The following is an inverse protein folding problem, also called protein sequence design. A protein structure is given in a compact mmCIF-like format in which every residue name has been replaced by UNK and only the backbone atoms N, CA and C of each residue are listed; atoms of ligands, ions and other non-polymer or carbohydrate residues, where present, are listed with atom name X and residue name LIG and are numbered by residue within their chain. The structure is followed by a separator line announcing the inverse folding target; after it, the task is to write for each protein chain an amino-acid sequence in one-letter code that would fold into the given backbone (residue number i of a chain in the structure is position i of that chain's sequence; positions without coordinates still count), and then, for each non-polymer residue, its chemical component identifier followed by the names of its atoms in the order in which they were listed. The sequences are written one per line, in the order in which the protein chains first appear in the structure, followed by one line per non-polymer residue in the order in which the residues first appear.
data_IF_617611888435
#
_entry.id   IF_617611888435
#
_cell.length_a   1.000
_cell.length_b   1.000
_cell.length_c   1.000
_cell.angle_alpha   90.00
_cell.angle_beta   90.00
_cell.angle_gamma   90.00
#
_symmetry.space_group_name_H-M   'P 1'
#
loop_
_entity.id
_entity.type
_entity.pdbx_description
1 polymer ?
#
# COMPACT_ATOMS: atom_id res chain seq x y z
N UNK A 1 -88.73 -43.73 47.12
CA UNK A 1 -88.41 -42.71 46.34
C UNK A 1 -86.66 -42.63 46.07
N UNK A 2 -86.03 -43.11 44.96
CA UNK A 2 -85.07 -42.81 44.51
C UNK A 2 -85.30 -42.13 43.42
N UNK A 3 -84.26 -40.45 43.79
CA UNK A 3 -84.40 -39.91 41.99
C UNK A 3 -83.29 -40.46 41.34
N UNK A 4 -83.92 -40.55 39.52
CA UNK A 4 -83.17 -41.09 39.04
C UNK A 4 -82.02 -39.39 38.53
N UNK A 5 -80.77 -40.35 38.33
CA UNK A 5 -79.96 -38.58 37.74
C UNK A 5 -79.35 -39.69 36.35
N UNK A 6 -79.54 -38.21 35.91
CA UNK A 6 -79.34 -37.73 34.13
C UNK A 6 -77.98 -37.81 34.13
N UNK A 7 -77.45 -38.45 33.22
CA UNK A 7 -75.75 -38.33 32.76
C UNK A 7 -75.57 -36.97 31.97
N UNK A 8 -74.82 -35.72 32.90
CA UNK A 8 -74.54 -34.89 31.80
C UNK A 8 -73.04 -35.30 30.93
N UNK A 9 -74.00 -34.95 29.45
CA UNK A 9 -72.45 -35.44 28.70
C UNK A 9 -71.46 -34.60 28.31
N UNK A 10 -70.64 -35.06 28.03
CA UNK A 10 -69.20 -34.24 28.25
C UNK A 10 -68.97 -33.24 27.45
N UNK A 11 -68.36 -32.13 28.15
CA UNK A 11 -68.28 -31.07 27.04
C UNK A 11 -67.31 -31.34 25.77
N UNK A 12 -67.51 -31.21 24.65
CA UNK A 12 -66.76 -30.90 23.39
C UNK A 12 -65.10 -30.58 23.77
N UNK A 13 -64.44 -31.06 23.61
CA UNK A 13 -63.21 -30.52 24.12
C UNK A 13 -62.68 -29.98 22.50
N UNK A 14 -62.32 -28.77 22.62
CA UNK A 14 -61.75 -27.80 21.16
C UNK A 14 -60.04 -28.45 20.95
N UNK A 15 -59.93 -29.37 20.83
CA UNK A 15 -58.86 -29.36 20.23
C UNK A 15 -57.82 -28.47 18.72
N UNK A 16 -57.04 -27.29 19.31
CA UNK A 16 -56.64 -26.50 18.34
C UNK A 16 -55.86 -27.77 17.04
N UNK A 17 -56.29 -27.88 15.76
CA UNK A 17 -55.64 -28.55 14.68
C UNK A 17 -54.03 -27.76 15.03
N UNK A 18 -53.19 -29.03 15.70
CA UNK A 18 -51.76 -29.00 15.28
C UNK A 18 -51.48 -29.35 13.88
N UNK A 19 -51.44 -28.21 12.83
CA UNK A 19 -51.01 -29.24 11.61
C UNK A 19 -49.79 -28.63 11.39
N UNK A 20 -48.98 -30.13 11.60
CA UNK A 20 -47.20 -30.37 11.18
C UNK A 20 -46.84 -30.41 9.59
N UNK A 21 -47.88 -30.12 8.93
CA UNK A 21 -47.37 -30.05 7.51
C UNK A 21 -46.70 -28.62 7.25
N UNK A 22 -47.31 -27.63 8.15
CA UNK A 22 -47.10 -26.14 7.98
C UNK A 22 -45.97 -25.58 8.43
N UNK A 23 -45.72 -26.38 9.60
CA UNK A 23 -43.94 -26.37 10.14
C UNK A 23 -43.11 -26.79 9.34
N UNK A 24 -43.35 -28.38 8.21
CA UNK A 24 -42.06 -28.69 7.96
C UNK A 24 -41.98 -27.84 6.56
N UNK A 25 -42.93 -27.40 6.01
CA UNK A 25 -42.60 -26.75 4.62
C UNK A 25 -41.95 -25.70 5.36
N UNK A 26 -42.06 -24.56 6.52
CA UNK A 26 -41.15 -23.47 7.21
C UNK A 26 -39.88 -23.76 7.44
N UNK A 27 -39.53 -25.40 7.80
CA UNK A 27 -38.70 -25.60 7.96
C UNK A 27 -37.62 -25.71 7.00
N UNK A 28 -38.12 -26.23 5.49
CA UNK A 28 -37.70 -26.59 4.38
C UNK A 28 -37.42 -25.71 3.69
N UNK A 29 -38.07 -24.26 3.65
CA UNK A 29 -38.36 -22.90 3.03
C UNK A 29 -36.74 -22.33 4.04
N UNK A 30 -36.54 -22.53 5.38
CA UNK A 30 -35.59 -21.58 6.48
C UNK A 30 -34.50 -22.17 5.69
N UNK A 31 -34.23 -23.70 5.79
CA UNK A 31 -33.04 -24.31 5.17
C UNK A 31 -32.37 -24.13 3.79
N UNK A 32 -33.68 -23.65 3.22
CA UNK A 32 -33.17 -23.26 1.50
C UNK A 32 -32.87 -21.57 1.56
N UNK A 33 -33.14 -21.31 2.43
CA UNK A 33 -32.63 -19.46 2.53
C UNK A 33 -31.74 -19.20 3.07
N UNK A 34 -31.15 -19.92 4.39
CA UNK A 34 -29.92 -20.23 4.94
C UNK A 34 -28.60 -20.76 4.10
N UNK A 35 -28.77 -21.81 3.01
CA UNK A 35 -28.22 -22.42 2.18
C UNK A 35 -28.36 -20.90 1.06
N UNK A 36 -28.99 -20.68 0.43
CA UNK A 36 -28.42 -19.14 -0.47
C UNK A 36 -27.99 -18.06 0.48
N UNK A 37 -28.32 -17.35 1.62
CA UNK A 37 -27.19 -16.32 2.40
C UNK A 37 -25.97 -17.18 2.19
N UNK A 38 -25.83 -17.93 2.52
CA UNK A 38 -24.10 -19.03 2.82
C UNK A 38 -23.51 -18.58 1.66
N UNK A 39 -24.27 -19.19 0.56
CA UNK A 39 -23.71 -19.00 -0.47
C UNK A 39 -22.98 -17.45 -1.66
N UNK A 40 -24.48 -16.71 -1.02
CA UNK A 40 -23.69 -15.44 -1.30
C UNK A 40 -22.96 -14.76 -0.42
N UNK A 41 -22.75 -15.70 0.75
CA UNK A 41 -21.62 -14.59 1.88
C UNK A 41 -20.21 -14.97 1.32
N UNK A 42 -20.35 -16.16 0.82
CA UNK A 42 -19.26 -17.13 0.37
C UNK A 42 -18.69 -16.41 -0.83
N UNK A 43 -19.54 -16.22 -1.76
CA UNK A 43 -19.03 -15.76 -3.02
C UNK A 43 -18.48 -13.92 -2.53
N UNK A 44 -19.32 -13.15 -1.39
CA UNK A 44 -19.05 -11.77 -1.33
C UNK A 44 -17.50 -12.14 -0.61
N UNK A 45 -17.42 -12.93 0.41
CA UNK A 45 -15.58 -13.21 0.81
C UNK A 45 -15.06 -13.04 -0.17
N UNK A 46 -15.04 -14.16 -1.06
CA UNK A 46 -14.46 -14.61 -2.17
C UNK A 46 -14.24 -13.26 -3.19
N UNK A 47 -15.12 -12.41 -3.25
CA UNK A 47 -14.69 -11.50 -4.79
C UNK A 47 -14.00 -10.08 -3.51
N UNK A 48 -14.66 -9.29 -2.59
CA UNK A 48 -13.60 -8.85 -2.05
C UNK A 48 -12.26 -9.03 -1.26
N UNK A 49 -11.78 -10.28 -1.39
CA UNK A 49 -10.27 -10.89 -1.03
C UNK A 49 -9.36 -10.84 -2.50
N UNK A 50 -10.43 -10.91 -3.52
CA UNK A 50 -10.01 -11.16 -4.42
C UNK A 50 -9.06 -9.83 -5.00
N UNK A 51 -9.52 -8.79 -4.66
CA UNK A 51 -8.91 -6.92 -4.58
C UNK A 51 -7.46 -7.48 -4.48
N UNK A 52 -6.81 -6.90 -5.62
CA UNK A 52 -4.96 -6.93 -5.24
C UNK A 52 -5.11 -5.31 -4.48
N UNK A 53 -4.30 -5.52 -3.17
CA UNK A 53 -3.66 -4.64 -1.96
C UNK A 53 -2.35 -3.71 -3.36
N UNK A 54 -2.42 -2.84 -3.82
CA UNK A 54 -1.49 -1.68 -4.18
C UNK A 54 -0.03 -1.98 -3.55
N UNK A 55 1.23 -2.47 -3.55
CA UNK A 55 2.33 -2.56 -2.71
C UNK A 55 2.48 -1.25 -2.10
N UNK A 56 3.22 -1.39 -1.25
CA UNK A 56 3.52 -0.12 -0.67
C UNK A 56 5.46 0.34 -1.09
N UNK A 57 5.75 1.53 -1.45
CA UNK A 57 6.76 1.80 -1.66
C UNK A 57 7.70 2.70 -0.28
N UNK A 58 8.33 2.86 0.24
CA UNK A 58 9.64 3.66 1.27
C UNK A 58 10.32 3.70 1.01
N UNK A 59 10.86 5.02 0.97
CA UNK A 59 12.41 5.83 0.91
C UNK A 59 13.07 5.87 2.28
N UNK A 60 14.03 4.79 2.41
CA UNK A 60 14.76 4.27 3.75
C UNK A 60 15.28 5.00 4.08
N UNK A 61 16.56 5.04 3.17
CA UNK A 61 17.97 6.34 3.65
C UNK A 61 18.31 6.71 1.92
N UNK A 62 18.75 7.92 2.44
CA UNK A 62 18.91 8.83 1.44
C UNK A 62 20.34 9.31 1.59
N UNK A 63 20.99 9.72 0.93
CA UNK A 63 22.63 10.11 0.99
C UNK A 63 23.37 11.02 -0.31
N UNK A 64 23.78 11.53 0.14
CA UNK A 64 24.57 13.46 -0.85
C UNK A 64 25.67 13.24 0.24
N UNK A 65 26.83 12.23 -0.69
CA UNK A 65 28.84 12.59 -0.08
C UNK A 65 29.13 13.55 -0.37
N UNK A 66 28.44 14.55 -1.52
CA UNK A 66 29.36 16.22 -1.87
C UNK A 66 28.68 17.10 -0.54
N UNK A 67 27.70 17.06 0.34
CA UNK A 67 27.41 17.75 1.41
C UNK A 67 27.86 17.35 2.79
N UNK A 68 28.81 16.10 2.78
CA UNK A 68 28.70 15.27 4.01
C UNK A 68 30.49 16.47 4.45
N UNK A 69 30.13 16.74 5.78
CA UNK A 69 31.03 18.07 6.55
C UNK A 69 31.95 16.62 7.22
N UNK A 70 31.20 16.27 7.58
CA UNK A 70 32.11 15.06 8.23
C UNK A 70 33.16 14.35 8.28
N UNK A 71 33.28 14.01 6.18
CA UNK A 71 33.81 12.93 5.77
C UNK A 71 35.58 14.05 5.53
N UNK A 72 36.45 13.50 6.39
CA UNK A 72 37.84 13.50 6.81
C UNK A 72 38.58 12.84 5.82
N UNK A 73 37.97 12.15 4.55
CA UNK A 73 38.44 11.41 3.26
C UNK A 73 39.30 13.07 2.59
N UNK A 74 40.34 12.74 2.47
CA UNK A 74 41.60 13.26 1.82
C UNK A 74 41.63 12.67 -0.02
N UNK A 75 40.60 12.57 -0.24
CA UNK A 75 40.13 11.76 -1.60
C UNK A 75 38.91 13.03 -2.24
N UNK A 76 39.22 14.19 -2.77
CA UNK A 76 38.54 14.50 -3.88
C UNK A 76 37.71 13.33 -4.68
N UNK A 77 36.58 13.27 -4.30
CA UNK A 77 35.42 12.81 -5.07
C UNK A 77 34.62 13.59 -4.67
N UNK A 78 34.48 14.94 -6.42
CA UNK A 78 33.63 15.21 -7.01
C UNK A 78 32.54 14.35 -7.04
N UNK A 79 31.80 13.58 -6.13
CA UNK A 79 30.76 12.03 -6.55
C UNK A 79 29.53 13.16 -6.40
N UNK A 80 28.94 13.37 -7.85
CA UNK A 80 27.63 13.51 -7.79
C UNK A 80 26.49 12.43 -8.26
N UNK A 81 27.32 11.48 -7.50
CA UNK A 81 26.77 10.06 -7.08
C UNK A 81 25.83 10.51 -5.44
N UNK A 82 24.49 10.19 -5.65
CA UNK A 82 23.84 10.10 -4.72
C UNK A 82 23.52 8.39 -4.09
N UNK A 83 23.32 8.18 -3.27
CA UNK A 83 23.27 7.05 -2.30
C UNK A 83 21.56 7.16 -1.82
N UNK A 84 20.43 5.74 -2.58
CA UNK A 84 19.17 5.93 -2.05
C UNK A 84 19.03 4.48 -1.90
N UNK A 85 18.33 3.99 -0.67
CA UNK A 85 18.12 2.81 -0.16
C UNK A 85 15.97 2.92 -0.48
N UNK A 86 15.44 1.80 -0.85
CA UNK A 86 13.97 1.87 -1.47
C UNK A 86 13.58 0.56 -1.03
N UNK A 87 12.26 0.69 -0.65
CA UNK A 87 11.61 -0.87 0.17
C UNK A 87 10.72 -0.93 -0.13
N UNK A 88 10.54 -1.77 -1.06
CA UNK A 88 8.96 -2.30 -1.60
C UNK A 88 8.39 -3.48 -0.69
N UNK A 89 6.92 -3.08 -0.03
CA UNK A 89 6.35 -3.92 0.67
C UNK A 89 5.29 -4.14 -0.25
N UNK A 90 5.34 -5.63 -0.02
CA UNK A 90 3.67 -6.19 -0.54
C UNK A 90 3.02 -6.85 0.30
N UNK A 91 1.60 -6.01 0.57
CA UNK A 91 0.27 -6.34 1.62
C UNK A 91 -0.10 -7.03 1.17
N UNK A 92 -0.77 -7.88 -0.28
CA UNK A 92 -1.12 -8.92 -0.41
C UNK A 92 -0.82 -10.44 0.08
N UNK A 93 -2.12 -10.71 0.69
CA UNK A 93 -1.84 -12.07 1.66
C UNK A 93 -1.83 -13.17 0.89
N UNK A 94 -1.87 -13.17 -0.58
CA UNK A 94 -1.99 -14.23 -1.11
C UNK A 94 -1.09 -14.28 -2.43
N UNK A 95 -1.10 -12.93 -2.82
CA UNK A 95 -0.59 -13.09 -4.24
C UNK A 95 0.46 -12.20 -4.18
N UNK A 96 0.97 -12.91 -5.52
CA UNK A 96 2.78 -11.99 -5.63
C UNK A 96 2.59 -10.96 -6.27
N UNK A 97 3.67 -10.24 -6.53
CA UNK A 97 3.84 -9.00 -7.30
C UNK A 97 4.49 -8.61 -7.83
N UNK A 98 4.43 -8.29 -9.53
CA UNK A 98 5.18 -8.21 -10.72
C UNK A 98 5.67 -6.72 -11.19
N UNK A 99 6.72 -6.16 -11.20
CA UNK A 99 7.18 -4.81 -11.29
C UNK A 99 8.12 -5.19 -12.51
N UNK A 100 7.22 -4.60 -13.61
CA UNK A 100 7.64 -4.63 -14.87
C UNK A 100 9.27 -3.48 -14.71
N UNK A 101 10.36 -2.85 -15.14
CA UNK A 101 10.90 -1.67 -15.00
C UNK A 101 10.49 -0.65 -14.53
N UNK A 102 11.28 -0.68 -12.91
CA UNK A 102 10.92 0.65 -12.43
C UNK A 102 11.42 1.73 -12.88
N UNK A 103 10.96 2.71 -13.38
CA UNK A 103 11.71 4.04 -13.38
C UNK A 103 12.10 5.25 -12.72
N UNK A 104 12.57 5.88 -12.23
CA UNK A 104 13.34 6.81 -11.14
C UNK A 104 13.62 7.91 -11.69
N UNK A 105 13.09 8.91 -11.06
CA UNK A 105 13.49 10.68 -11.18
C UNK A 105 13.60 11.52 -10.04
N UNK A 106 14.61 12.28 -10.43
CA UNK A 106 14.90 12.71 -9.06
C UNK A 106 14.95 14.19 -9.21
N UNK A 107 14.13 15.02 -8.38
CA UNK A 107 13.90 16.43 -8.73
C UNK A 107 14.74 17.38 -7.91
N UNK A 108 15.55 18.57 -8.12
CA UNK A 108 15.19 19.41 -6.80
C UNK A 108 14.49 20.68 -6.84
N UNK A 109 14.05 20.97 -5.58
CA UNK A 109 13.30 22.75 -5.87
C UNK A 109 14.30 23.96 -5.55
N UNK A 110 14.38 24.55 -6.50
CA UNK A 110 14.97 25.38 -5.71
C UNK A 110 14.07 27.14 -5.68
N UNK A 111 15.06 28.00 -6.12
CA UNK A 111 14.49 29.26 -6.21
C UNK A 111 13.47 29.99 -5.08
N UNK A 112 13.20 31.19 -5.34
CA UNK A 112 12.37 32.21 -3.61
C UNK A 112 11.16 30.91 -3.88
N UNK A 113 10.76 30.64 -2.24
CA UNK A 113 10.00 29.74 -1.69
C UNK A 113 9.46 28.16 -2.69
N UNK A 114 10.67 27.69 -2.98
CA UNK A 114 11.07 26.41 -4.01
C UNK A 114 9.90 26.06 -4.68
N UNK A 115 9.47 27.52 -5.47
CA UNK A 115 8.50 27.42 -6.66
C UNK A 115 9.08 26.82 -7.83
N UNK A 116 10.41 26.52 -8.14
CA UNK A 116 11.25 26.10 -9.37
C UNK A 116 11.77 24.62 -9.12
N UNK A 117 11.63 23.74 -10.40
CA UNK A 117 12.36 22.44 -9.92
C UNK A 117 13.21 22.05 -10.96
N UNK A 118 14.51 21.70 -10.62
CA UNK A 118 15.51 20.83 -11.85
C UNK A 118 15.21 19.47 -11.78
N UNK A 119 14.96 18.43 -12.47
CA UNK A 119 15.91 17.51 -12.50
C UNK A 119 17.29 16.56 -12.49
N UNK A 120 17.83 16.74 -11.29
CA UNK A 120 19.06 16.49 -10.99
C UNK A 120 19.31 15.05 -11.33
N UNK A 121 18.90 14.09 -11.70
CA UNK A 121 18.76 12.74 -11.78
C UNK A 121 17.87 11.36 -12.58
N UNK A 122 18.51 10.40 -12.65
CA UNK A 122 17.48 8.99 -12.81
C UNK A 122 17.90 7.73 -12.95
N UNK A 123 17.42 6.76 -12.85
CA UNK A 123 17.73 5.59 -12.51
C UNK A 123 16.74 4.38 -12.78
N UNK A 124 16.80 3.03 -12.81
CA UNK A 124 15.93 2.38 -12.78
C UNK A 124 16.28 1.10 -12.20
N UNK A 125 14.98 0.31 -11.77
CA UNK A 125 15.46 -1.03 -11.04
C UNK A 125 15.19 -1.87 -12.07
N UNK A 126 15.98 -3.16 -12.38
CA UNK A 126 15.63 -3.86 -13.66
C UNK A 126 14.32 -4.57 -12.69
N UNK A 127 13.35 -5.12 -14.18
CA UNK A 127 12.05 -5.99 -13.49
C UNK A 127 12.17 -6.90 -12.82
N UNK A 128 11.45 -7.15 -11.35
CA UNK A 128 11.59 -7.91 -10.45
C UNK A 128 9.54 -8.40 -10.20
N UNK A 129 9.99 -9.30 -9.26
CA UNK A 129 8.69 -10.00 -8.44
C UNK A 129 9.09 -10.52 -7.08
N UNK A 130 7.57 -10.32 -6.37
CA UNK A 130 8.02 -10.51 -4.87
C UNK A 130 7.13 -11.05 -4.29
N UNK A 131 7.10 -11.74 -3.40
CA UNK A 131 6.32 -12.85 -2.42
C UNK A 131 4.83 -12.20 -2.06
N UNK A 132 3.68 -12.42 -1.70
CA UNK A 132 3.08 -12.00 -0.59
C UNK A 132 3.53 -11.59 0.53
N UNK A 133 2.99 -10.83 1.55
CA UNK A 133 3.61 -10.61 2.91
C UNK A 133 5.14 -10.49 3.18
N UNK A 134 5.83 -10.09 1.83
CA UNK A 134 7.19 -9.68 1.79
C UNK A 134 7.68 -8.60 1.65
N UNK A 135 8.68 -8.19 2.20
CA UNK A 135 9.28 -6.67 1.81
C UNK A 135 10.70 -7.26 0.83
N UNK A 136 11.38 -6.18 0.31
CA UNK A 136 12.13 -6.05 -1.22
C UNK A 136 12.98 -5.09 -0.58
N UNK A 137 14.02 -5.07 -0.38
CA UNK A 137 14.52 -3.53 -0.57
C UNK A 137 16.04 -3.80 -1.99
N UNK A 138 16.21 -2.05 -2.12
CA UNK A 138 16.83 -1.75 -3.47
C UNK A 138 17.51 -1.14 -3.00
N UNK A 139 18.78 -0.67 -3.09
CA UNK A 139 20.21 0.00 -2.95
C UNK A 139 20.36 0.87 -4.49
N UNK A 140 20.41 1.83 -4.89
CA UNK A 140 20.90 2.26 -5.72
C UNK A 140 21.39 3.53 -5.93
N UNK A 141 22.53 3.87 -7.12
CA UNK A 141 23.28 5.01 -6.89
C UNK A 141 23.21 5.64 -8.25
N UNK A 142 22.90 7.17 -8.37
CA UNK A 142 22.37 7.92 -9.04
C UNK A 142 23.66 8.64 -9.55
N UNK A 143 23.67 8.98 -10.47
CA UNK A 143 24.93 10.08 -10.97
C UNK A 143 23.77 11.04 -11.10
N UNK A 144 23.96 12.40 -10.51
CA UNK A 144 23.43 13.63 -10.42
C UNK A 144 24.59 14.55 -11.58
N UNK A 145 23.20 15.82 -12.04
CA UNK A 145 23.31 16.36 -13.28
C UNK A 145 22.68 17.71 -13.22
N UNK A 146 23.72 19.30 -13.20
CA UNK A 146 22.95 20.07 -13.00
C UNK A 146 22.39 20.83 -11.84
N UNK A 147 23.41 20.19 -10.77
CA UNK A 147 22.69 20.51 -9.31
C UNK A 147 23.53 21.52 -8.84
N UNK A 148 22.90 22.49 -8.27
CA UNK A 148 23.01 24.13 -7.93
C UNK A 148 23.93 23.30 -6.33
N UNK A 149 25.22 22.81 -5.82
CA UNK A 149 25.31 22.70 -4.68
C UNK A 149 25.42 23.23 -4.20
N UNK A 150 26.02 24.55 -4.42
CA UNK A 150 26.00 26.01 -3.78
C UNK A 150 24.54 26.70 -2.81
N UNK A 151 23.75 26.43 -4.01
CA UNK A 151 22.32 26.99 -3.09
C UNK A 151 21.34 25.87 -2.40
N UNK A 152 22.13 24.28 -2.15
CA UNK A 152 21.90 23.37 -1.52
C UNK A 152 22.39 23.48 -0.10
N UNK A 153 23.66 23.51 -0.25
CA UNK A 153 24.82 24.52 0.75
C UNK A 153 24.10 25.20 2.08
N UNK A 154 24.10 26.14 1.35
CA UNK A 154 23.47 27.44 1.79
C UNK A 154 21.86 26.88 2.65
N UNK A 155 21.21 26.23 2.03
CA UNK A 155 19.91 25.70 2.39
C UNK A 155 20.20 25.08 3.55
N UNK A 156 20.94 24.52 3.37
CA UNK A 156 20.91 23.35 4.70
C UNK A 156 21.59 23.61 5.79
N UNK A 157 22.36 24.81 5.50
CA UNK A 157 23.11 25.32 6.80
C UNK A 157 22.73 25.51 7.84
N UNK A 158 23.49 25.97 9.18
CA UNK A 158 22.61 26.25 10.08
C UNK A 158 22.14 27.50 9.91
N UNK A 159 21.33 27.80 10.39
CA UNK A 159 20.18 29.20 10.13
C UNK A 159 19.78 29.84 9.08
N UNK A 160 19.67 28.60 8.39
CA UNK A 160 18.43 28.66 7.12
C UNK A 160 17.19 28.69 7.10
N UNK A 161 16.27 29.70 6.82
CA UNK A 161 14.69 29.43 7.14
C UNK A 161 14.25 28.77 6.11
N UNK A 162 14.77 28.81 4.85
CA UNK A 162 14.65 27.73 4.01
C UNK A 162 15.08 25.92 3.72
N UNK A 163 14.32 24.92 3.67
CA UNK A 163 14.81 23.53 3.60
C UNK A 163 14.81 23.61 2.25
N UNK A 164 16.01 22.72 1.85
CA UNK A 164 16.04 22.39 0.82
C UNK A 164 15.32 20.81 0.50
N UNK A 165 14.39 21.06 -0.74
CA UNK A 165 13.40 19.99 -0.62
C UNK A 165 13.66 18.83 -2.05
N UNK A 166 13.82 17.68 -2.03
CA UNK A 166 14.66 17.06 -3.28
C UNK A 166 13.07 16.07 -3.03
N UNK A 167 12.76 15.37 -4.33
CA UNK A 167 11.52 14.82 -4.65
C UNK A 167 12.34 13.91 -5.68
N UNK A 168 11.50 12.24 -5.39
CA UNK A 168 11.78 11.07 -6.03
C UNK A 168 10.27 10.69 -6.59
N UNK A 169 10.56 10.75 -7.66
CA UNK A 169 9.30 10.03 -8.78
C UNK A 169 9.60 8.53 -8.92
N UNK A 170 8.71 8.05 -8.53
CA UNK A 170 8.71 6.54 -9.48
C UNK A 170 7.82 6.49 -10.23
N UNK A 171 8.03 5.34 -11.47
CA UNK A 171 6.80 5.09 -12.43
C UNK A 171 7.08 3.33 -12.67
N UNK A 172 6.31 2.80 -12.38
CA UNK A 172 6.07 1.57 -12.95
C UNK A 172 5.13 0.78 -13.57
N UNK A 173 4.75 -0.54 -13.95
CA UNK A 173 3.67 -1.16 -14.23
C UNK A 173 3.68 -2.35 -13.58
N UNK A 174 2.36 -2.80 -12.63
CA UNK A 174 2.61 -3.83 -11.81
C UNK A 174 1.40 -4.93 -11.88
N UNK A 175 1.75 -6.16 -12.21
CA UNK A 175 0.81 -7.53 -12.04
C UNK A 175 0.39 -8.49 -11.23
N UNK A 176 -0.33 -8.76 -10.39
CA UNK A 176 -0.58 -9.48 -9.22
C UNK A 176 -0.90 -10.72 -10.21
N UNK A 177 -0.17 -11.93 -9.55
CA UNK A 177 -0.42 -13.64 -9.67
C UNK A 177 -1.33 -14.06 -8.59
N UNK A 178 -2.52 -14.49 -8.67
CA UNK A 178 -3.67 -15.51 -8.31
C UNK A 178 -3.55 -16.95 -8.44
N UNK A 179 -2.74 -17.71 -8.16
CA UNK A 179 -2.86 -18.87 -8.49
C UNK A 179 -1.76 -19.50 -9.92
N UNK A 180 -2.58 -19.87 -10.90
CA UNK A 180 -2.39 -19.58 -12.10
C UNK A 180 -2.13 -18.52 -13.07
N UNK A 181 -3.01 -17.65 -12.73
CA UNK A 181 -3.34 -16.51 -13.62
C UNK A 181 -2.37 -15.15 -13.30
N UNK A 182 -2.35 -14.26 -13.93
CA UNK A 182 -1.60 -12.91 -13.93
C UNK A 182 -2.75 -11.95 -14.27
N UNK A 183 -3.16 -10.64 -13.57
CA UNK A 183 -3.58 -9.58 -13.84
C UNK A 183 -3.15 -9.02 -15.27
N UNK A 184 -3.89 -8.12 -15.53
CA UNK A 184 -3.64 -6.83 -16.53
C UNK A 184 -2.28 -6.26 -16.03
N UNK A 185 -1.73 -5.06 -16.57
CA UNK A 185 -1.01 -4.16 -15.83
C UNK A 185 -1.84 -3.35 -15.40
N UNK A 186 -0.83 -3.03 -14.68
CA UNK A 186 -1.40 -1.44 -13.85
C UNK A 186 -0.45 -0.55 -13.43
N UNK A 187 -0.76 0.74 -13.96
CA UNK A 187 0.50 1.59 -13.88
C UNK A 187 0.53 1.39 -11.99
N UNK A 188 1.71 1.79 -11.59
CA UNK A 188 2.13 2.17 -10.50
C UNK A 188 3.01 3.50 -10.62
N UNK A 189 2.24 5.16 -10.77
CA UNK A 189 3.04 6.07 -10.16
C UNK A 189 3.01 6.56 -8.38
N UNK A 190 4.50 6.79 -8.27
CA UNK A 190 4.80 6.89 -6.84
C UNK A 190 5.69 7.90 -6.45
N UNK A 191 5.45 9.38 -5.39
CA UNK A 191 6.35 10.05 -5.78
C UNK A 191 6.18 10.50 -3.56
N UNK A 192 7.41 10.98 -3.38
CA UNK A 192 7.58 12.25 -2.27
C UNK A 192 8.36 13.18 -2.43
N UNK A 193 8.33 14.00 -1.71
CA UNK A 193 9.35 15.44 -1.02
C UNK A 193 10.31 15.06 0.34
N UNK A 194 11.14 15.32 0.19
CA UNK A 194 12.06 14.93 1.55
C UNK A 194 12.91 16.28 1.84
N UNK A 195 13.52 16.37 2.99
CA UNK A 195 14.70 17.24 3.09
C UNK A 195 16.09 16.74 3.76
N UNK A 196 16.90 16.99 3.24
CA UNK A 196 18.03 16.44 3.84
C UNK A 196 19.09 17.38 4.70
N UNK A 197 19.49 16.96 5.93
CA UNK A 197 20.53 17.62 6.97
C UNK A 197 21.78 18.06 6.44
N UNK A 198 22.47 19.20 7.04
CA UNK A 198 23.61 19.51 6.86
C UNK A 198 24.90 18.46 6.56
N UNK A 199 24.80 17.02 6.90
CA UNK A 199 25.54 15.88 6.35
C UNK A 199 24.95 15.47 5.30
N UNK A 200 24.16 15.76 4.08
CA UNK A 200 23.85 15.32 3.31
C UNK A 200 22.62 14.17 3.78
N UNK A 201 22.10 13.54 4.90
CA UNK A 201 21.64 12.40 4.97
C UNK A 201 19.93 13.04 5.05
N UNK A 202 19.12 12.01 4.58
CA UNK A 202 17.44 12.48 4.54
C UNK A 202 17.28 12.25 5.93
N UNK A 203 16.69 13.91 6.31
CA UNK A 203 16.26 14.14 7.89
C UNK A 203 15.01 12.46 7.90
N UNK A 204 15.50 11.90 8.85
CA UNK A 204 15.00 10.37 9.37
C UNK A 204 13.48 10.72 9.45
N UNK A 205 12.35 9.98 9.49
CA UNK A 205 11.19 9.86 9.81
C UNK A 205 11.62 8.24 9.96
N UNK A 206 10.36 7.83 11.29
CA UNK A 206 10.80 6.31 11.90
C UNK A 206 9.97 5.45 10.75
N UNK A 207 10.86 4.78 10.31
CA UNK A 207 10.21 3.45 9.43
C UNK A 207 10.38 4.18 8.10
N UNK A 208 10.98 5.16 7.79
CA UNK A 208 11.23 5.68 6.39
C UNK A 208 10.12 6.36 5.83
N UNK A 209 10.42 7.07 4.82
CA UNK A 209 8.93 8.11 4.27
C UNK A 209 8.44 7.71 3.31
N UNK A 210 7.31 7.01 3.22
CA UNK A 210 6.28 6.28 2.12
C UNK A 210 6.30 7.60 0.89
N UNK A 211 6.14 6.46 -0.22
CA UNK A 211 5.74 7.41 -1.38
C UNK A 211 4.05 7.20 -1.41
N UNK A 212 3.60 8.26 -1.93
CA UNK A 212 2.10 8.46 -2.35
C UNK A 212 1.72 7.98 -3.78
N UNK A 213 0.90 7.70 -4.01
CA UNK A 213 0.29 8.26 -5.36
C UNK A 213 0.51 9.39 -6.18
N UNK A 214 0.70 9.54 -7.44
CA UNK A 214 0.73 10.98 -7.84
C UNK A 214 -0.23 10.75 -9.20
N UNK A 215 -1.23 11.43 -9.39
CA UNK A 215 -1.93 11.38 -10.24
C UNK A 215 -1.58 12.55 -11.52
#
# INVERSE_FOLDING_TARGET
MASAEIPLAPAKANSKPRFPILSFISNYFLLFLAIVITVILVALITWFGMHPLRPRCTLGKFYIPTLDKASNATQTVNSTAISIELSFWNRNTEKKVYYDKVNMTFSYYYGINNGLSIRIGNTSIPPFHQRYLRTKDHVETIQTFGVPWEDVRMKISNGSTTPAIFRVDLETHVRFKNGLWKTRRHELRLGANFTVNDHGRMMSVDNGLRLHTIF
#
